data_IF_815756373399
#
_entry.id   IF_815756373399
#
_cell.length_a   1.000
_cell.length_b   1.000
_cell.length_c   1.000
_cell.angle_alpha   90.00
_cell.angle_beta   90.00
_cell.angle_gamma   90.00
#
_symmetry.space_group_name_H-M   'P 1'
#
loop_
_entity.id
_entity.type
_entity.pdbx_description
1 polymer ?
#
# COMPACT_ATOMS: atom_id res chain seq x y z
N UNK A 1 -42.73 5.52 -4.33
CA UNK A 1 -41.49 5.57 -4.87
C UNK A 1 -40.62 5.47 -3.35
N UNK A 2 -39.92 4.36 -3.20
CA UNK A 2 -39.06 3.80 -2.28
C UNK A 2 -37.66 4.65 -2.45
N UNK A 3 -37.02 5.58 -1.64
CA UNK A 3 -35.87 5.78 -2.08
C UNK A 3 -34.81 4.29 -2.44
N UNK A 4 -33.83 4.58 -3.26
CA UNK A 4 -33.50 4.16 -4.10
C UNK A 4 -31.84 4.12 -3.23
N UNK A 5 -31.80 3.08 -2.54
CA UNK A 5 -30.99 2.34 -1.50
C UNK A 5 -29.33 2.87 -2.04
N UNK A 6 -28.91 3.77 -1.59
CA UNK A 6 -27.20 4.25 -2.33
C UNK A 6 -26.67 2.67 -1.72
N UNK A 7 -26.23 2.49 -2.88
CA UNK A 7 -24.53 1.70 -3.46
C UNK A 7 -23.78 1.77 -3.21
N UNK A 8 -23.57 3.26 -2.35
CA UNK A 8 -22.61 3.82 -1.96
C UNK A 8 -21.12 3.10 -1.21
N UNK A 9 -21.44 1.63 -0.46
CA UNK A 9 -20.50 1.52 0.71
C UNK A 9 -19.79 0.39 0.05
N UNK A 10 -19.20 0.38 -1.21
CA UNK A 10 -17.88 -0.06 -1.80
C UNK A 10 -17.13 0.89 -2.05
N UNK A 11 -16.47 1.52 -2.15
CA UNK A 11 -16.03 3.12 -2.62
C UNK A 11 -14.69 3.26 -2.05
N UNK A 12 -14.54 2.33 -0.86
CA UNK A 12 -13.10 2.50 0.32
C UNK A 12 -12.19 1.24 0.10
N UNK A 13 -13.11 0.29 -0.37
CA UNK A 13 -12.31 -1.38 -0.43
C UNK A 13 -11.55 -1.25 -2.09
N UNK A 14 -12.32 -0.52 -2.69
CA UNK A 14 -11.65 -0.56 -4.60
C UNK A 14 -10.92 0.25 -4.52
N UNK A 15 -11.12 1.44 -3.47
CA UNK A 15 -9.71 2.09 -3.69
C UNK A 15 -8.44 1.65 -2.73
N UNK A 16 -8.14 1.08 -1.59
CA UNK A 16 -7.44 0.12 -1.17
C UNK A 16 -6.80 -0.57 -2.08
N UNK A 17 -7.54 -1.49 -3.08
CA UNK A 17 -7.06 -2.34 -4.07
C UNK A 17 -6.30 -1.89 -4.88
N UNK A 18 -6.94 -0.91 -5.53
CA UNK A 18 -5.86 -0.01 -6.84
C UNK A 18 -4.93 0.18 -6.41
N UNK A 19 -4.70 0.63 -4.81
CA UNK A 19 -3.20 1.23 -4.36
C UNK A 19 -2.47 -0.14 -4.18
N UNK A 20 -2.64 -1.15 -3.72
CA UNK A 20 -2.53 -1.99 -3.67
C UNK A 20 -1.51 -2.64 -4.78
N UNK A 21 -2.91 -3.01 -6.21
CA UNK A 21 -2.06 -3.17 -7.34
C UNK A 21 -0.98 -2.81 -7.90
N UNK A 22 -1.09 -1.21 -7.67
CA UNK A 22 0.33 -0.13 -8.23
C UNK A 22 1.63 -0.42 -7.20
N UNK A 23 1.53 -0.91 -6.47
CA UNK A 23 2.58 -1.28 -5.36
C UNK A 23 3.10 -2.38 -5.76
N UNK A 24 2.12 -3.28 -5.99
CA UNK A 24 2.35 -4.74 -6.31
C UNK A 24 3.77 -4.70 -7.77
N UNK A 25 2.67 -3.88 -8.79
CA UNK A 25 3.48 -3.59 -10.45
C UNK A 25 4.82 -3.24 -9.63
N UNK A 26 4.90 -1.60 -9.05
CA UNK A 26 6.02 -1.16 -8.80
C UNK A 26 7.12 -1.86 -7.84
N UNK A 27 6.61 -2.73 -7.06
CA UNK A 27 7.50 -4.07 -6.41
C UNK A 27 8.33 -4.99 -7.27
N UNK A 28 7.49 -5.22 -8.54
CA UNK A 28 7.81 -6.76 -9.45
C UNK A 28 8.42 -5.80 -10.63
N UNK A 29 7.95 -4.73 -11.22
CA UNK A 29 9.06 -3.97 -11.81
C UNK A 29 10.51 -3.58 -11.29
N UNK A 30 10.59 -3.13 -9.98
CA UNK A 30 11.78 -2.83 -9.61
C UNK A 30 12.71 -4.48 -9.60
N UNK A 31 12.04 -5.33 -9.03
CA UNK A 31 12.42 -6.96 -8.83
C UNK A 31 13.47 -7.01 -10.64
N UNK A 32 12.29 -6.86 -11.51
CA UNK A 32 12.56 -7.43 -12.31
C UNK A 32 13.65 -6.41 -13.07
N UNK A 33 13.35 -5.14 -13.16
CA UNK A 33 14.57 -4.80 -13.93
C UNK A 33 16.19 -4.77 -13.05
N UNK A 34 16.00 -4.11 -11.62
CA UNK A 34 16.99 -4.18 -10.72
C UNK A 34 18.31 -5.49 -10.78
N UNK A 35 17.11 -6.66 -10.72
CA UNK A 35 17.26 -8.26 -10.96
C UNK A 35 18.06 -8.57 -11.88
N UNK A 36 17.74 -8.03 -12.92
CA UNK A 36 18.44 -8.04 -14.61
C UNK A 36 19.64 -7.49 -14.32
N UNK A 37 19.66 -6.32 -13.88
CA UNK A 37 20.99 -5.32 -13.81
C UNK A 37 21.85 -6.12 -12.51
N UNK A 38 21.90 -6.76 -11.89
CA UNK A 38 22.54 -7.25 -10.55
C UNK A 38 23.71 -7.97 -11.01
N UNK A 39 24.72 -7.28 -10.88
CA UNK A 39 25.75 -8.78 -11.16
C UNK A 39 26.36 -9.77 -10.51
N UNK A 40 26.39 -10.72 -10.93
CA UNK A 40 26.35 -11.98 -9.66
C UNK A 40 27.83 -12.09 -9.11
N UNK A 41 29.15 -11.73 -9.85
CA UNK A 41 30.53 -11.44 -9.13
C UNK A 41 30.52 -10.20 -8.24
N UNK A 42 30.07 -9.19 -8.37
CA UNK A 42 29.85 -8.02 -7.39
C UNK A 42 28.72 -7.60 -7.05
N UNK A 43 27.55 -8.10 -6.47
CA UNK A 43 26.38 -7.55 -6.64
C UNK A 43 26.31 -6.64 -4.89
N UNK A 44 25.73 -5.28 -5.75
CA UNK A 44 25.53 -4.34 -4.55
C UNK A 44 24.63 -4.55 -3.48
N UNK A 45 25.04 -4.48 -2.37
CA UNK A 45 24.14 -4.86 -1.25
C UNK A 45 23.31 -4.22 -0.91
N UNK A 46 23.31 -2.85 -1.12
CA UNK A 46 22.21 -1.80 -0.90
C UNK A 46 21.03 -2.41 -1.72
N UNK A 47 21.47 -2.36 -3.12
CA UNK A 47 20.45 -2.84 -4.00
C UNK A 47 19.47 -4.54 -3.76
N UNK A 48 20.65 -5.50 -3.12
CA UNK A 48 20.07 -6.99 -2.42
C UNK A 48 19.20 -6.45 -1.31
N UNK A 49 19.81 -5.74 -0.27
CA UNK A 49 18.49 -5.44 0.47
C UNK A 49 17.21 -5.19 0.59
N UNK A 50 17.28 -3.76 -0.47
CA UNK A 50 15.76 -3.20 -1.12
C UNK A 50 15.37 -4.14 -1.90
N UNK A 51 15.80 -4.85 -2.39
CA UNK A 51 14.76 -6.31 -3.27
C UNK A 51 14.45 -7.12 -2.35
N UNK A 52 15.08 -7.72 -1.56
CA UNK A 52 14.77 -9.18 -0.50
C UNK A 52 13.21 -8.35 0.07
N UNK A 53 13.64 -6.86 0.89
CA UNK A 53 12.38 -6.32 1.63
C UNK A 53 10.67 -6.12 0.11
N UNK A 54 12.02 -5.94 -0.77
CA UNK A 54 10.25 -6.02 -1.40
C UNK A 54 9.91 -7.44 -2.05
N UNK A 55 10.93 -8.18 -2.28
CA UNK A 55 10.07 -9.92 -2.30
C UNK A 55 9.83 -10.47 -1.27
N UNK A 56 9.76 -10.14 0.34
CA UNK A 56 9.49 -10.64 1.46
C UNK A 56 7.89 -9.81 1.41
N UNK A 57 7.45 -8.86 1.05
CA UNK A 57 6.27 -8.50 0.89
C UNK A 57 5.22 -8.77 -0.19
N UNK A 58 5.73 -9.13 -1.33
CA UNK A 58 5.27 -9.74 -2.10
C UNK A 58 4.14 -10.90 -2.14
N UNK A 59 4.36 -11.82 -1.39
CA UNK A 59 3.11 -13.05 -0.46
C UNK A 59 1.87 -12.35 -0.11
N UNK A 60 2.44 -11.47 0.78
CA UNK A 60 1.50 -10.12 1.68
C UNK A 60 0.54 -9.83 0.78
N UNK A 61 1.22 -9.26 -0.22
CA UNK A 61 0.34 -8.67 -1.07
C UNK A 61 -0.45 -9.50 -1.49
N UNK A 62 -0.03 -10.66 -2.35
CA UNK A 62 -0.72 -11.56 -2.66
C UNK A 62 -1.28 -12.20 -2.13
N UNK A 63 -1.50 -11.86 -0.63
CA UNK A 63 -2.82 -12.62 -0.03
C UNK A 63 -3.58 -11.78 0.15
N UNK A 64 -3.63 -10.36 0.14
CA UNK A 64 -4.13 -9.22 0.48
C UNK A 64 -5.58 -9.37 -1.06
N UNK A 65 -4.82 -9.69 -2.01
CA UNK A 65 -5.40 -9.80 -3.32
C UNK A 65 -6.61 -10.69 -3.10
N UNK A 66 -6.06 -12.16 -2.93
CA UNK A 66 -6.84 -13.01 -2.46
C UNK A 66 -7.86 -12.91 -2.02
N UNK A 67 -7.51 -12.76 -0.42
CA UNK A 67 -8.77 -11.93 0.42
C UNK A 67 -9.88 -11.07 -0.19
N UNK A 68 -9.64 -9.83 -0.84
CA UNK A 68 -10.22 -8.89 -1.10
C UNK A 68 -11.04 -9.90 -2.58
N UNK A 69 -10.47 -10.10 -3.50
CA UNK A 69 -11.09 -10.93 -4.46
C UNK A 69 -12.40 -12.24 -3.91
N UNK A 70 -11.90 -12.99 -2.58
CA UNK A 70 -13.21 -13.88 -1.97
C UNK A 70 -13.99 -13.37 -1.58
N UNK A 71 -13.65 -12.00 -0.56
CA UNK A 71 -14.91 -10.96 -0.23
C UNK A 71 -16.10 -10.49 -0.98
N UNK A 72 -15.20 -10.03 -2.36
CA UNK A 72 -15.73 -9.51 -3.03
C UNK A 72 -16.80 -10.81 -4.21
N UNK A 73 -16.52 -11.77 -4.16
CA UNK A 73 -16.85 -13.34 -4.92
C UNK A 73 -18.05 -13.66 -4.33
N UNK A 74 -17.83 -13.89 -2.78
CA UNK A 74 -18.93 -14.69 -1.97
C UNK A 74 -19.40 -13.72 -0.95
N UNK A 75 -20.82 -13.09 -1.27
CA UNK A 75 -21.27 -12.22 -1.02
C UNK A 75 -22.49 -12.77 0.95
N UNK A 76 -22.43 -14.23 0.27
CA UNK A 76 -23.09 -15.15 1.67
C UNK A 76 -21.92 -15.99 2.30
N UNK A 77 -20.39 -15.39 2.84
CA UNK A 77 -19.76 -15.63 3.96
C UNK A 77 -20.27 -15.43 5.75
N UNK A 78 -20.13 -16.42 6.41
CA UNK A 78 -20.89 -16.64 7.60
C UNK A 78 -19.64 -15.08 7.91
N UNK A 79 -20.57 -14.87 8.82
CA UNK A 79 -20.32 -13.03 9.53
C UNK A 79 -18.86 -13.53 10.25
N UNK A 80 -19.14 -14.71 10.90
CA UNK A 80 -17.59 -14.88 11.73
C UNK A 80 -16.10 -14.79 10.39
N UNK A 81 -16.48 -15.85 9.58
CA UNK A 81 -15.06 -15.95 8.44
C UNK A 81 -15.06 -14.56 8.32
N UNK A 82 -15.68 -14.08 7.48
CA UNK A 82 -15.84 -12.53 7.24
C UNK A 82 -14.76 -11.13 7.85
N UNK A 83 -15.45 -11.50 8.91
CA UNK A 83 -14.62 -10.86 10.59
C UNK A 83 -13.22 -10.75 10.22
N UNK A 84 -12.43 -12.23 10.20
CA UNK A 84 -11.60 -12.90 10.24
C UNK A 84 -10.87 -12.21 9.31
N UNK A 85 -10.93 -12.92 8.23
CA UNK A 85 -10.25 -12.60 6.74
C UNK A 85 -10.17 -10.84 6.81
N UNK A 86 -11.09 -10.25 7.54
CA UNK A 86 -10.86 -8.54 7.43
C UNK A 86 -9.91 -8.09 8.50
N UNK A 87 -9.63 -9.11 9.32
CA UNK A 87 -8.68 -8.65 10.50
C UNK A 87 -7.37 -9.12 10.01
N UNK A 88 -7.15 -10.49 9.16
CA UNK A 88 -5.75 -10.77 8.43
C UNK A 88 -5.47 -9.66 7.34
N UNK A 89 -6.43 -8.89 6.53
CA UNK A 89 -6.38 -8.10 5.42
C UNK A 89 -5.56 -7.21 6.08
N UNK A 90 -5.89 -6.43 6.81
CA UNK A 90 -5.58 -5.50 7.39
C UNK A 90 -3.92 -5.65 7.95
N UNK A 91 -3.82 -6.84 8.83
CA UNK A 91 -2.00 -6.95 9.12
C UNK A 91 -1.02 -7.32 7.41
N UNK A 92 -2.35 -7.82 6.19
CA UNK A 92 -1.38 -8.37 5.20
C UNK A 92 -0.95 -6.43 4.16
N UNK A 93 -2.07 -5.58 4.60
CA UNK A 93 -1.88 -4.42 3.82
C UNK A 93 -0.79 -3.32 4.82
N UNK A 94 -0.54 -3.76 5.96
CA UNK A 94 0.22 -2.90 7.00
C UNK A 94 1.67 -3.80 6.25
N UNK A 95 1.91 -4.84 6.51
CA UNK A 95 3.48 -5.66 5.79
C UNK A 95 3.46 -5.08 4.29
N UNK A 96 2.55 -4.62 3.80
CA UNK A 96 2.46 -4.50 2.16
C UNK A 96 3.06 -2.40 2.09
N UNK A 97 2.21 -1.91 2.76
CA UNK A 97 2.59 -0.86 3.45
C UNK A 97 4.23 -0.64 3.64
N UNK A 98 4.49 -1.44 4.53
CA UNK A 98 5.76 -1.46 4.85
C UNK A 98 7.25 -1.83 3.75
N UNK A 99 6.70 -2.18 2.46
CA UNK A 99 7.91 -2.18 1.54
C UNK A 99 7.77 -0.97 0.68
N UNK A 100 7.21 0.03 0.44
CA UNK A 100 7.28 1.30 -0.08
C UNK A 100 8.77 2.03 1.00
N UNK A 101 9.04 1.19 2.51
CA UNK A 101 10.50 1.94 2.85
C UNK A 101 11.83 1.31 2.09
N UNK A 102 11.28 -0.27 1.34
CA UNK A 102 12.31 -0.97 0.84
C UNK A 102 12.28 -0.24 -0.83
N UNK A 103 11.24 0.63 -1.19
CA UNK A 103 11.26 1.39 -2.55
C UNK A 103 11.97 2.72 -2.19
N UNK A 104 11.71 3.45 -1.27
CA UNK A 104 12.71 4.81 -0.36
C UNK A 104 14.21 4.36 -0.44
N UNK A 105 14.46 3.49 -0.34
CA UNK A 105 15.98 2.60 -0.15
C UNK A 105 16.27 2.49 -1.23
N UNK A 106 15.76 1.98 -2.21
CA UNK A 106 16.27 1.33 -3.30
C UNK A 106 16.39 2.89 -4.53
N UNK A 107 15.23 4.28 -4.18
CA UNK A 107 16.00 5.25 -4.93
C UNK A 107 17.03 6.00 -4.52
N UNK A 108 16.98 6.02 -2.80
CA UNK A 108 18.40 6.54 -2.22
C UNK A 108 19.50 6.15 -2.98
N UNK A 109 19.40 4.36 -3.43
CA UNK A 109 20.89 4.10 -3.31
C UNK A 109 20.96 4.21 -5.19
N UNK A 110 19.89 4.16 -5.47
CA UNK A 110 20.32 4.56 -7.38
C UNK A 110 21.12 6.04 -7.62
N UNK A 111 20.01 6.89 -6.55
CA UNK A 111 20.65 8.18 -6.67
C UNK A 111 19.80 8.92 -5.74
N UNK A 112 20.76 10.17 -5.08
CA UNK A 112 20.85 10.60 -3.82
C UNK A 112 19.46 11.96 -4.01
N UNK A 113 19.40 12.43 -5.15
CA UNK A 113 18.45 13.40 -5.30
C UNK A 113 16.91 12.81 -5.53
N UNK A 114 17.13 11.34 -6.36
CA UNK A 114 15.99 11.07 -6.22
C UNK A 114 14.91 10.75 -4.89
N UNK A 115 16.22 9.83 -4.26
CA UNK A 115 15.69 9.89 -2.65
C UNK A 115 15.21 10.25 -2.29
N UNK A 116 15.91 12.02 -1.62
CA UNK A 116 15.33 12.89 -1.37
C UNK A 116 14.27 13.81 -1.51
N UNK A 117 14.01 13.96 -3.47
CA UNK A 117 13.12 13.95 -3.72
C UNK A 117 11.80 13.69 -2.92
N UNK A 118 11.80 12.24 -2.95
CA UNK A 118 10.73 11.18 -3.05
C UNK A 118 10.31 11.37 -0.90
N UNK A 119 11.32 11.63 -0.71
CA UNK A 119 11.25 12.10 0.99
C UNK A 119 10.51 12.82 1.26
N UNK A 120 11.03 14.27 0.88
CA UNK A 120 10.69 15.03 1.02
C UNK A 120 9.29 15.39 0.63
N UNK A 121 8.81 14.66 -0.81
CA UNK A 121 7.71 14.71 -1.08
C UNK A 121 6.58 13.93 -0.10
N UNK A 122 6.72 13.11 0.17
CA UNK A 122 6.28 11.97 1.44
C UNK A 122 6.11 12.35 2.76
N UNK A 123 7.28 13.80 3.35
CA UNK A 123 7.00 14.48 4.32
C UNK A 123 5.75 15.62 3.98
N UNK A 124 5.90 16.79 3.23
CA UNK A 124 4.69 17.17 2.90
C UNK A 124 3.41 16.38 2.62
N UNK A 125 3.44 15.58 1.95
CA UNK A 125 2.18 15.03 1.93
C UNK A 125 1.55 14.38 3.78
N UNK A 126 2.24 14.39 4.43
CA UNK A 126 1.70 13.57 5.94
C UNK A 126 1.44 15.18 6.43
N UNK A 127 2.31 16.31 6.07
CA UNK A 127 1.61 17.83 7.30
C UNK A 127 0.77 18.13 6.42
N UNK A 128 0.31 17.96 5.18
CA UNK A 128 -0.85 18.24 4.69
C UNK A 128 -2.16 17.46 4.81
N UNK A 129 -1.57 15.91 4.90
CA UNK A 129 -2.70 15.23 5.61
C UNK A 129 -3.23 15.70 6.76
N UNK A 130 -2.15 16.05 8.17
CA UNK A 130 -2.20 16.49 9.27
C UNK A 130 -2.73 17.89 9.45
N UNK A 131 -2.62 18.66 8.65
CA UNK A 131 -3.25 19.71 8.74
C UNK A 131 -4.73 19.75 7.91
N UNK A 132 -5.28 18.66 6.84
CA UNK A 132 -6.48 18.96 6.59
C UNK A 132 -7.49 18.33 7.35
N UNK A 133 -6.72 17.07 8.54
CA UNK A 133 -7.66 16.91 9.40
C UNK A 133 -8.10 18.09 10.57
N UNK A 134 -6.89 18.61 11.30
CA UNK A 134 -6.75 19.34 12.03
C UNK A 134 -7.72 20.74 11.70
N UNK A 135 -7.93 21.20 10.43
CA UNK A 135 -8.82 22.23 10.17
C UNK A 135 -10.24 21.44 9.62
N UNK A 136 -10.18 20.19 9.67
CA UNK A 136 -11.79 19.50 9.73
C UNK A 136 -12.07 19.36 11.03
N UNK A 137 -11.03 19.14 12.00
CA UNK A 137 -11.63 18.93 14.04
C UNK A 137 -11.96 20.47 13.99
N UNK A 138 -11.43 20.84 14.07
CA UNK A 138 -11.92 22.46 14.55
C UNK A 138 -13.05 23.18 13.58
N UNK A 139 -13.26 23.37 12.60
CA UNK A 139 -14.90 23.26 11.96
C UNK A 139 -15.58 22.76 12.91
N UNK A 140 -16.00 21.32 13.19
CA UNK A 140 -16.51 20.56 13.55
C UNK A 140 -16.80 21.23 15.08
N UNK A 141 -16.27 21.23 15.76
CA UNK A 141 -16.09 21.82 16.93
C UNK A 141 -16.73 23.23 17.06
N UNK A 142 -16.64 24.64 16.09
CA UNK A 142 -17.17 25.95 15.75
C UNK A 142 -18.50 25.68 15.12
N UNK A 143 -19.28 24.40 15.16
CA UNK A 143 -20.43 24.07 14.12
C UNK A 143 -21.75 23.48 15.31
N UNK A 144 -21.22 22.86 16.57
CA UNK A 144 -21.95 22.62 17.33
C UNK A 144 -22.33 23.80 18.77
#
# INVERSE_FOLDING_TARGET
>A
MVPENDRGDNAPSDKAWTIHAAIIGVNLGNMLFRGLELNPDNPDMGTIMGLAVLAAALPFQAVFFLIHSYIQEFENATDIEYVMLLKLSIICQVVSYLSLLGIAWLFYNTHQYIGIAFGSGAIIAIVLVRSATNQAATLRESAV
#
